data_IF_532121054191
#
_entry.id   IF_532121054191
#
_cell.length_a   1.000
_cell.length_b   1.000
_cell.length_c   1.000
_cell.angle_alpha   90.00
_cell.angle_beta   90.00
_cell.angle_gamma   90.00
#
_symmetry.space_group_name_H-M   'P 1'
#
loop_
_entity.id
_entity.type
_entity.pdbx_description
1 polymer ?
#
# COMPACT_ATOMS: atom_id res chain seq x y z
N UNK A 1 -3.20 -14.29 -12.09
CA UNK A 1 -1.98 -13.59 -11.34
C UNK A 1 -0.80 -13.03 -11.56
N UNK A 2 -0.46 -12.30 -11.52
CA UNK A 2 0.88 -11.35 -12.04
C UNK A 2 2.38 -11.56 -10.77
N UNK A 3 3.10 -12.38 -10.67
CA UNK A 3 4.19 -12.21 -9.55
C UNK A 3 4.91 -10.82 -9.95
N UNK A 4 5.27 -10.05 -8.63
CA UNK A 4 5.70 -8.89 -8.63
C UNK A 4 6.87 -8.80 -7.29
N UNK A 5 7.79 -7.54 -7.63
CA UNK A 5 8.53 -6.70 -6.17
C UNK A 5 8.33 -5.71 -6.26
N UNK A 6 8.85 -5.35 -4.82
CA UNK A 6 8.98 -3.62 -4.10
C UNK A 6 9.82 -3.41 -4.83
N UNK A 7 9.74 -2.51 -5.72
CA UNK A 7 11.39 -2.14 -6.75
C UNK A 7 12.10 -0.95 -6.16
N UNK A 8 11.46 -1.17 -4.92
CA UNK A 8 12.69 -0.09 -3.81
C UNK A 8 13.59 -1.32 -2.89
N UNK A 9 13.06 -2.47 -3.00
CA UNK A 9 13.41 -3.38 -2.53
C UNK A 9 14.73 -4.37 -3.17
N UNK A 10 14.61 -3.99 -4.36
CA UNK A 10 15.91 -4.45 -5.82
C UNK A 10 17.34 -3.72 -5.16
N UNK A 11 18.44 -4.26 -6.24
CA UNK A 11 19.60 -3.39 -5.61
C UNK A 11 19.43 -2.17 -6.03
N UNK A 12 19.85 -1.52 -5.54
CA UNK A 12 19.68 0.17 -5.73
C UNK A 12 20.80 0.55 -6.88
N UNK A 13 20.61 0.97 -8.05
CA UNK A 13 20.85 1.13 -9.33
C UNK A 13 19.98 2.58 -9.82
N UNK A 14 20.49 2.42 -10.93
CA UNK A 14 19.73 4.26 -12.24
C UNK A 14 18.31 3.70 -12.23
N UNK A 15 17.70 3.98 -11.98
CA UNK A 15 15.66 4.17 -12.11
C UNK A 15 15.58 2.70 -13.57
N UNK A 16 16.38 3.13 -14.60
CA UNK A 16 16.35 2.29 -15.92
C UNK A 16 16.61 0.56 -15.87
N UNK A 17 17.72 1.17 -14.66
CA UNK A 17 18.70 -0.51 -14.79
C UNK A 17 17.39 -1.33 -13.63
N UNK A 18 17.15 -0.97 -12.46
CA UNK A 18 16.49 -1.33 -11.60
C UNK A 18 15.43 -2.23 -12.09
N UNK A 19 14.64 -0.99 -13.21
CA UNK A 19 13.22 -1.76 -13.55
C UNK A 19 13.90 -3.31 -15.37
N UNK A 20 15.17 -3.02 -15.56
CA UNK A 20 15.98 -4.44 -16.14
C UNK A 20 15.72 -5.19 -15.24
N UNK A 21 17.39 -5.02 -14.17
CA UNK A 21 16.88 -6.35 -13.04
C UNK A 21 15.37 -7.36 -12.34
N UNK A 22 14.68 -6.33 -12.69
CA UNK A 22 12.99 -7.14 -12.15
C UNK A 22 12.80 -7.84 -13.49
N UNK A 23 12.76 -7.67 -14.43
CA UNK A 23 12.62 -8.71 -15.42
C UNK A 23 13.94 -9.55 -15.81
N UNK A 24 14.69 -9.27 -15.40
CA UNK A 24 15.75 -10.47 -15.26
C UNK A 24 15.97 -11.31 -14.28
N UNK A 25 14.87 -10.69 -13.50
CA UNK A 25 14.45 -12.14 -12.13
C UNK A 25 13.44 -12.42 -12.27
N UNK A 26 12.72 -12.30 -13.48
CA UNK A 26 11.32 -13.07 -13.74
C UNK A 26 10.37 -12.66 -13.35
N UNK A 27 10.25 -10.97 -12.79
CA UNK A 27 9.49 -10.58 -11.72
C UNK A 27 8.46 -9.85 -13.15
N UNK A 28 7.25 -10.07 -13.60
CA UNK A 28 6.24 -9.22 -14.14
C UNK A 28 5.29 -8.34 -13.76
N UNK A 29 5.46 -7.41 -12.78
CA UNK A 29 5.36 -6.20 -12.56
C UNK A 29 5.89 -5.46 -10.97
N UNK A 30 5.69 -4.36 -10.89
CA UNK A 30 6.72 -3.59 -9.91
C UNK A 30 5.06 -2.63 -9.05
N UNK A 31 5.95 -2.85 -7.92
CA UNK A 31 5.28 -1.94 -6.64
C UNK A 31 6.31 -0.45 -6.62
N UNK A 32 5.80 0.34 -7.32
CA UNK A 32 7.03 1.62 -7.53
C UNK A 32 6.03 3.26 -6.57
N UNK A 33 7.41 3.23 -5.16
CA UNK A 33 7.37 3.84 -4.70
C UNK A 33 8.25 5.11 -4.91
N UNK A 34 7.88 6.38 -5.75
CA UNK A 34 8.57 7.32 -6.54
C UNK A 34 9.68 8.04 -6.20
N UNK A 35 9.16 8.13 -4.67
CA UNK A 35 10.29 8.82 -3.79
C UNK A 35 11.49 7.83 -3.31
N UNK A 36 11.46 6.78 -3.43
CA UNK A 36 12.27 5.45 -3.05
C UNK A 36 12.90 4.69 -3.87
N UNK A 37 12.73 5.29 -5.12
CA UNK A 37 13.20 3.99 -6.11
C UNK A 37 13.95 5.49 -7.52
N UNK A 38 13.42 6.63 -7.89
CA UNK A 38 13.90 7.90 -8.86
C UNK A 38 14.34 9.17 -7.83
N UNK A 39 15.89 8.61 -7.95
CA UNK A 39 16.59 9.56 -7.34
C UNK A 39 17.48 10.81 -8.51
N UNK A 40 17.26 10.17 -9.90
CA UNK A 40 17.67 11.28 -11.11
C UNK A 40 16.50 12.16 -11.05
N UNK A 41 15.39 11.86 -10.65
CA UNK A 41 14.39 13.18 -11.46
C UNK A 41 13.60 13.58 -9.86
N UNK A 42 12.84 14.76 -10.28
CA UNK A 42 12.20 15.31 -8.73
C UNK A 42 10.96 14.86 -8.74
N UNK A 43 10.78 13.85 -7.93
CA UNK A 43 9.04 13.42 -7.48
C UNK A 43 8.35 14.30 -6.93
N UNK A 44 8.73 15.42 -6.64
CA UNK A 44 7.44 16.24 -6.20
C UNK A 44 6.41 16.19 -6.71
N UNK A 45 5.01 17.42 -6.11
CA UNK A 45 4.12 17.32 -6.97
C UNK A 45 3.84 17.86 -8.32
N UNK A 46 4.78 19.02 -8.46
CA UNK A 46 4.96 19.85 -9.67
C UNK A 46 5.28 19.00 -10.80
N UNK A 47 6.47 18.05 -10.19
CA UNK A 47 7.12 17.14 -11.13
C UNK A 47 6.63 16.10 -11.58
N UNK A 48 5.53 16.08 -11.42
CA UNK A 48 4.41 14.79 -11.78
C UNK A 48 3.49 14.80 -12.92
N UNK A 49 4.26 15.58 -14.14
CA UNK A 49 4.02 16.07 -15.18
C UNK A 49 3.54 15.13 -16.29
N UNK A 50 2.71 14.96 -17.02
CA UNK A 50 2.25 13.95 -18.28
C UNK A 50 3.31 13.41 -19.12
N UNK A 51 4.38 14.50 -18.95
CA UNK A 51 5.73 14.01 -19.66
C UNK A 51 6.69 12.79 -18.55
N UNK A 52 6.90 13.30 -17.24
CA UNK A 52 7.29 12.23 -16.89
C UNK A 52 6.48 10.98 -16.09
N UNK A 53 5.13 10.88 -16.35
CA UNK A 53 4.36 9.91 -16.16
C UNK A 53 4.65 8.68 -17.48
N UNK A 54 4.94 9.63 -19.05
CA UNK A 54 5.27 8.94 -20.11
C UNK A 54 6.88 8.28 -20.25
N UNK A 55 7.34 9.05 -19.56
CA UNK A 55 9.12 8.26 -19.64
C UNK A 55 8.68 7.43 -18.30
N UNK A 56 8.41 7.60 -17.33
CA UNK A 56 8.28 6.60 -16.29
C UNK A 56 7.47 4.97 -17.10
N UNK A 57 6.28 5.23 -17.68
CA UNK A 57 5.55 4.20 -18.56
C UNK A 57 6.36 3.47 -19.34
N UNK A 58 7.17 4.13 -20.33
CA UNK A 58 8.18 3.68 -21.39
C UNK A 58 9.06 2.75 -20.67
N UNK A 59 9.73 2.77 -19.25
CA UNK A 59 10.50 2.02 -18.81
C UNK A 59 10.45 1.02 -18.51
N UNK A 60 9.11 1.30 -17.81
CA UNK A 60 8.52 -0.30 -17.16
C UNK A 60 8.10 -1.13 -19.02
N UNK A 61 7.29 -0.63 -19.58
CA UNK A 61 7.05 -1.45 -21.01
C UNK A 61 8.15 -1.73 -21.84
N UNK A 62 9.31 -0.66 -21.82
CA UNK A 62 10.35 -1.43 -22.36
C UNK A 62 10.86 -2.72 -22.22
N UNK A 63 10.97 -2.81 -20.46
CA UNK A 63 11.25 -4.22 -20.08
C UNK A 63 10.36 -4.69 -19.37
N UNK A 64 8.84 -4.90 -20.61
CA UNK A 64 8.18 -6.06 -20.54
C UNK A 64 7.66 -6.26 -18.79
N UNK A 65 7.72 -4.92 -17.87
CA UNK A 65 7.24 -5.13 -16.62
C UNK A 65 6.01 -4.21 -16.32
N UNK A 66 4.75 -4.76 -15.86
CA UNK A 66 3.93 -3.79 -15.39
C UNK A 66 4.06 -3.15 -14.52
N UNK A 67 3.83 -2.12 -13.86
CA UNK A 67 3.13 -1.05 -12.81
C UNK A 67 2.13 -1.51 -12.09
N UNK A 68 2.31 -2.15 -11.25
CA UNK A 68 0.53 -2.84 -10.28
C UNK A 68 0.51 -1.73 -9.25
N UNK A 69 1.11 -1.21 -8.94
CA UNK A 69 0.77 -0.08 -7.85
C UNK A 69 1.84 0.68 -7.59
N UNK A 70 1.29 1.91 -7.91
CA UNK A 70 2.06 3.47 -6.89
C UNK A 70 1.63 3.58 -5.57
N UNK A 71 2.71 3.32 -4.87
CA UNK A 71 2.60 3.44 -3.78
C UNK A 71 3.25 5.13 -2.91
N UNK A 72 2.05 5.33 -2.54
CA UNK A 72 2.05 6.73 -1.50
C UNK A 72 1.84 6.77 0.30
N UNK A 73 2.27 6.08 0.72
CA UNK A 73 2.91 6.28 2.43
C UNK A 73 2.46 7.55 3.30
N UNK A 74 1.48 8.13 3.61
CA UNK A 74 1.19 8.84 4.45
C UNK A 74 0.29 8.74 5.71
N UNK A 75 0.32 10.25 6.13
CA UNK A 75 -0.38 10.36 7.34
C UNK A 75 -1.78 10.73 7.48
N UNK A 76 -3.01 10.11 6.70
CA UNK A 76 -4.31 10.63 6.39
C UNK A 76 -4.61 11.11 7.96
N UNK A 77 -4.15 10.77 9.10
CA UNK A 77 -5.12 10.39 10.96
C UNK A 77 -4.11 11.44 11.11
N UNK A 78 -3.16 12.51 10.97
CA UNK A 78 -2.34 13.65 11.16
C UNK A 78 -3.31 14.79 11.83
N UNK A 79 -2.95 15.27 12.84
CA UNK A 79 -3.91 16.25 13.62
C UNK A 79 -3.27 17.39 13.18
N UNK A 80 -2.22 17.41 12.37
CA UNK A 80 -2.01 18.98 11.90
C UNK A 80 -2.28 19.31 10.49
N UNK A 81 -3.14 20.21 10.59
CA UNK A 81 -4.29 20.54 9.74
C UNK A 81 -3.76 21.13 8.48
N UNK A 82 -2.54 21.66 8.44
CA UNK A 82 -1.39 22.03 7.62
C UNK A 82 -0.81 20.79 6.49
N UNK A 83 -0.33 19.89 7.59
CA UNK A 83 0.37 18.63 7.19
C UNK A 83 -0.54 17.65 6.44
N UNK A 84 -1.83 17.49 6.97
CA UNK A 84 -3.06 16.84 6.72
C UNK A 84 -2.87 17.48 5.11
N UNK A 85 -3.65 18.81 4.94
CA UNK A 85 -3.45 19.62 3.98
C UNK A 85 -2.82 19.08 2.72
N UNK A 86 -1.48 19.04 2.78
CA UNK A 86 -0.17 18.61 2.05
C UNK A 86 -0.34 17.12 1.92
N UNK A 87 -0.82 16.15 3.06
CA UNK A 87 -1.10 15.22 2.97
C UNK A 87 -2.24 14.58 1.28
N UNK A 88 -3.03 14.90 1.87
CA UNK A 88 -4.52 15.22 1.04
C UNK A 88 -4.15 15.67 -0.35
N UNK A 89 -3.27 16.69 -0.85
CA UNK A 89 -2.52 16.98 -2.07
C UNK A 89 -1.72 15.64 -2.38
N UNK A 90 -0.95 15.51 -2.10
CA UNK A 90 0.20 14.48 -2.11
C UNK A 90 -0.65 13.09 -2.45
N UNK A 91 -1.88 13.00 -2.29
CA UNK A 91 -2.45 11.61 -2.48
C UNK A 91 -3.36 12.24 -4.00
N UNK A 92 -3.86 13.21 -3.99
CA UNK A 92 -4.43 13.73 -5.50
C UNK A 92 -3.27 13.56 -6.09
N UNK A 93 -2.34 13.88 -6.53
CA UNK A 93 -1.35 14.33 -7.34
C UNK A 93 -0.91 12.62 -8.04
N UNK A 94 -0.38 11.92 -6.54
CA UNK A 94 -0.50 10.31 -7.10
C UNK A 94 -1.66 9.70 -7.71
N UNK A 95 -3.02 10.17 -7.42
CA UNK A 95 -3.49 9.52 -8.34
C UNK A 95 -3.85 9.92 -9.69
N UNK A 96 -3.81 11.16 -9.89
CA UNK A 96 -3.78 11.83 -11.53
C UNK A 96 -2.45 11.52 -12.04
N UNK A 97 -1.14 10.93 -11.47
CA UNK A 97 -0.09 10.33 -11.98
C UNK A 97 -0.24 9.01 -12.39
N UNK A 98 -1.31 7.92 -11.29
CA UNK A 98 -1.17 6.70 -11.68
C UNK A 98 -1.92 6.73 -13.02
N UNK A 99 -3.57 7.44 -13.14
CA UNK A 99 -4.13 7.80 -14.44
C UNK A 99 -3.37 8.26 -15.30
N UNK A 100 -2.21 9.49 -15.25
CA UNK A 100 -1.70 8.95 -16.62
C UNK A 100 -0.50 7.93 -16.82
N UNK A 101 0.07 7.44 -16.38
CA UNK A 101 0.98 6.11 -16.29
C UNK A 101 0.60 4.82 -16.61
N UNK A 102 -0.97 4.82 -16.65
CA UNK A 102 -1.51 3.69 -17.04
C UNK A 102 -2.07 2.52 -15.53
N UNK A 103 -1.09 3.41 -14.50
CA UNK A 103 -1.31 2.38 -13.38
C UNK A 103 -2.86 2.42 -12.83
N UNK A 104 -3.15 1.40 -12.21
CA UNK A 104 -4.64 1.02 -11.90
C UNK A 104 -4.63 1.60 -10.15
N UNK A 105 -3.43 1.27 -9.74
CA UNK A 105 -4.07 1.39 -7.90
C UNK A 105 -2.57 2.50 -7.32
N UNK A 106 -3.19 3.12 -6.92
CA UNK A 106 -2.78 3.97 -5.83
C UNK A 106 -2.84 3.50 -4.27
N UNK A 107 -1.91 2.64 -3.64
CA UNK A 107 -1.40 2.07 -2.59
C UNK A 107 -0.91 3.03 -1.35
N UNK A 108 -1.65 2.93 -0.22
CA UNK A 108 -1.14 3.48 1.16
C UNK A 108 -1.50 2.30 2.63
N UNK A 109 -1.19 2.57 3.44
CA UNK A 109 -1.24 2.07 4.65
C UNK A 109 -2.01 3.04 5.19
N UNK A 110 -2.50 3.27 6.84
CA UNK A 110 -3.83 4.05 7.20
C UNK A 110 -3.59 4.70 8.51
N UNK A 111 -2.07 5.22 8.81
CA UNK A 111 -1.59 6.34 9.04
C UNK A 111 -1.72 5.98 10.50
N UNK A 112 -1.52 6.86 12.12
CA UNK A 112 -1.74 6.93 13.41
C UNK A 112 -2.55 8.25 13.38
N UNK A 113 -3.11 8.26 14.71
CA UNK A 113 -3.84 9.94 15.30
C UNK A 113 -2.53 11.09 15.58
N UNK A 114 -1.48 10.88 15.62
CA UNK A 114 -0.57 11.95 15.73
C UNK A 114 0.46 12.43 14.73
N UNK A 115 1.54 13.76 14.66
CA UNK A 115 2.10 13.51 13.75
C UNK A 115 3.49 12.95 13.49
N UNK A 116 3.63 11.91 14.68
CA UNK A 116 4.71 11.34 14.40
C UNK A 116 4.74 9.81 13.22
N UNK A 117 3.75 9.56 13.20
CA UNK A 117 3.14 8.20 12.27
C UNK A 117 3.45 7.19 13.10
N UNK A 118 3.92 7.25 14.70
CA UNK A 118 3.74 5.90 15.26
C UNK A 118 2.93 5.67 15.97
N UNK A 119 3.05 4.30 16.31
CA UNK A 119 1.91 3.58 16.75
C UNK A 119 1.43 3.83 18.89
N UNK A 120 0.89 4.19 18.79
CA UNK A 120 -0.21 4.80 20.19
C UNK A 120 -1.61 3.59 19.96
N UNK A 121 -1.51 3.55 21.47
CA UNK A 121 -3.00 3.05 22.03
C UNK A 121 -4.31 3.64 21.21
N UNK A 122 -4.30 5.11 21.01
CA UNK A 122 -5.34 5.81 20.25
C UNK A 122 -5.51 4.89 19.03
N UNK A 123 -4.39 4.73 18.21
CA UNK A 123 -4.60 3.84 16.78
C UNK A 123 -5.58 3.29 16.53
N UNK A 124 -5.77 2.32 17.64
CA UNK A 124 -7.20 1.47 17.80
C UNK A 124 -8.51 2.44 18.39
N UNK A 125 -9.00 3.46 18.41
CA UNK A 125 -10.03 4.24 18.97
C UNK A 125 -11.05 4.59 17.85
N UNK A 126 -11.84 4.48 18.35
CA UNK A 126 -13.18 5.24 17.77
C UNK A 126 -13.16 6.75 16.42
N UNK A 127 -12.88 6.76 17.51
CA UNK A 127 -11.77 8.57 16.68
C UNK A 127 -11.20 8.53 16.04
N UNK A 128 -10.19 7.89 16.03
CA UNK A 128 -9.56 7.93 15.02
C UNK A 128 -9.50 7.14 13.73
N UNK A 129 -10.67 6.11 14.06
CA UNK A 129 -10.82 5.30 12.97
C UNK A 129 -11.99 6.66 12.25
N UNK A 130 -12.87 7.13 12.85
CA UNK A 130 -14.25 8.36 12.12
C UNK A 130 -12.86 9.39 11.50
N UNK A 131 -12.07 9.97 11.95
CA UNK A 131 -11.08 10.71 11.84
C UNK A 131 -10.49 10.20 10.46
N UNK A 132 -9.77 9.50 10.27
CA UNK A 132 -9.18 8.51 9.16
C UNK A 132 -10.40 8.27 8.10
N UNK A 133 -11.75 8.03 8.44
CA UNK A 133 -12.80 7.97 7.21
C UNK A 133 -13.03 8.96 6.66
N UNK A 134 -12.97 9.92 8.04
CA UNK A 134 -13.67 11.48 7.09
C UNK A 134 -12.18 11.84 5.91
N UNK A 135 -11.38 11.93 6.18
CA UNK A 135 -9.88 12.20 5.25
C UNK A 135 -10.05 11.53 4.30
N UNK A 136 -9.90 10.29 4.52
CA UNK A 136 -9.93 9.43 3.31
C UNK A 136 -11.17 9.40 2.63
N UNK A 137 -12.88 9.78 2.47
CA UNK A 137 -13.57 9.89 1.97
C UNK A 137 -13.30 10.74 -0.03
N UNK A 138 -12.71 12.16 0.76
CA UNK A 138 -12.72 13.15 -0.39
C UNK A 138 -11.29 12.53 -1.57
N UNK A 139 -10.38 11.59 -0.91
CA UNK A 139 -9.36 11.17 -2.00
C UNK A 139 -9.69 10.31 -2.56
N UNK A 140 -10.83 9.30 -2.05
CA UNK A 140 -11.47 7.87 -3.06
C UNK A 140 -12.62 8.61 -3.53
N UNK A 141 -12.98 9.85 -3.55
CA UNK A 141 -14.16 10.53 -4.86
C UNK A 141 -13.19 11.44 -6.30
N UNK A 142 -11.67 11.55 -5.45
CA UNK A 142 -11.13 11.99 -6.65
C UNK A 142 -10.69 10.92 -7.22
N UNK A 143 -10.31 9.59 -6.45
CA UNK A 143 -10.18 8.45 -7.68
C UNK A 143 -11.06 8.23 -8.20
N UNK A 144 -12.03 7.91 -7.97
CA UNK A 144 -13.60 7.43 -9.03
C UNK A 144 -13.26 8.59 -9.98
N UNK A 145 -12.95 9.81 -9.75
CA UNK A 145 -13.04 10.89 -11.48
C UNK A 145 -11.89 10.67 -12.15
N UNK A 146 -10.66 10.00 -11.80
CA UNK A 146 -9.80 9.49 -12.29
C UNK A 146 -9.52 7.86 -12.53
N UNK A 147 -10.68 7.27 -12.48
CA UNK A 147 -10.80 6.12 -12.84
C UNK A 147 -9.37 5.49 -12.28
N UNK A 148 -9.45 5.38 -10.96
CA UNK A 148 -8.03 4.60 -10.33
C UNK A 148 -8.64 3.98 -9.19
N UNK A 149 -8.05 2.72 -8.69
CA UNK A 149 -8.51 2.45 -6.96
C UNK A 149 -7.31 3.09 -6.36
N UNK A 150 -8.03 3.24 -5.14
CA UNK A 150 -7.05 4.26 -4.03
C UNK A 150 -7.86 2.98 -2.97
N UNK A 151 -5.93 1.65 -2.75
CA UNK A 151 -6.47 0.79 -1.90
C UNK A 151 -5.74 1.24 -0.57
N UNK A 152 -6.13 0.71 0.37
CA UNK A 152 -5.73 0.60 1.78
C UNK A 152 -5.01 -0.62 2.58
N UNK A 153 -3.82 -0.22 2.80
CA UNK A 153 -3.23 -1.79 3.22
C UNK A 153 -3.67 -1.53 5.33
N UNK A 154 -4.48 -2.32 5.72
CA UNK A 154 -4.65 -3.06 6.95
C UNK A 154 -2.86 -3.41 7.24
N UNK A 155 -2.56 -2.15 8.77
CA UNK A 155 -1.80 -3.26 9.34
C UNK A 155 -1.91 -2.65 10.65
N UNK A 156 -1.63 -4.19 11.79
CA UNK A 156 -2.23 -3.91 13.25
C UNK A 156 -1.40 -2.73 14.18
N UNK A 157 -0.73 -2.04 13.79
CA UNK A 157 -0.11 -0.78 14.45
C UNK A 157 -0.54 0.40 13.69
N UNK A 158 -1.58 0.44 13.29
CA UNK A 158 -2.35 1.95 12.44
C UNK A 158 -3.63 1.46 12.88
N UNK A 159 -4.82 2.72 12.19
CA UNK A 159 -5.82 2.87 12.37
C UNK A 159 -6.90 2.03 11.96
N UNK A 160 -6.38 1.49 10.68
CA UNK A 160 -7.24 -0.22 10.12
C UNK A 160 -6.39 -0.83 10.86
N UNK A 161 -6.70 -1.83 11.53
CA UNK A 161 -5.67 -2.93 12.38
C UNK A 161 -5.74 -4.02 12.28
N UNK A 162 -7.17 -4.12 11.38
CA UNK A 162 -7.76 -5.61 11.72
C UNK A 162 -8.43 -5.75 10.17
N UNK A 163 -9.37 -7.05 9.89
CA UNK A 163 -10.18 -7.16 8.93
C UNK A 163 -11.39 -6.58 9.01
N UNK A 164 -12.55 -6.69 10.12
CA UNK A 164 -13.20 -5.76 10.68
C UNK A 164 -13.71 -4.36 10.18
N UNK A 165 -12.32 -3.93 10.76
CA UNK A 165 -11.80 -2.14 10.66
C UNK A 165 -12.12 -1.96 9.61
N UNK A 166 -11.04 -2.74 8.80
CA UNK A 166 -11.18 -2.56 7.34
C UNK A 166 -12.42 -2.47 6.69
N UNK A 167 -13.57 -3.95 6.70
CA UNK A 167 -14.86 -3.47 6.13
C UNK A 167 -15.51 -3.08 6.05
N UNK A 168 -15.44 -2.38 7.80
CA UNK A 168 -16.01 -0.89 8.38
C UNK A 168 -15.73 0.10 7.25
N UNK A 169 -14.56 0.34 6.99
CA UNK A 169 -14.44 1.61 6.25
C UNK A 169 -14.54 1.53 4.78
N UNK A 170 -14.83 0.18 4.19
CA UNK A 170 -15.24 -0.07 3.17
C UNK A 170 -16.89 0.22 2.81
N UNK A 171 -17.78 0.18 3.89
CA UNK A 171 -19.00 0.16 4.00
C UNK A 171 -18.84 1.29 4.29
N UNK A 172 -18.67 2.03 4.59
CA UNK A 172 -18.86 3.67 5.50
C UNK A 172 -18.59 4.20 4.06
N UNK A 173 -17.51 4.30 3.24
CA UNK A 173 -17.14 4.81 1.80
C UNK A 173 -18.38 4.59 0.85
N UNK A 174 -18.34 3.03 0.93
CA UNK A 174 -19.49 2.47 -0.21
C UNK A 174 -18.67 2.84 -1.79
N UNK A 175 -17.26 3.27 -2.20
CA UNK A 175 -16.81 3.20 -3.55
C UNK A 175 -16.61 1.61 -3.84
N UNK A 176 -16.44 1.85 -5.12
CA UNK A 176 -16.10 0.43 -6.03
C UNK A 176 -14.59 0.68 -6.11
N UNK A 177 -14.02 2.32 -6.23
CA UNK A 177 -12.94 2.64 -6.05
C UNK A 177 -11.71 2.39 -5.10
N UNK A 178 -12.45 2.14 -3.80
CA UNK A 178 -11.77 1.91 -2.58
C UNK A 178 -11.84 0.52 -2.65
N UNK A 179 -10.16 -0.21 -2.18
CA UNK A 179 -9.78 -1.70 -2.62
C UNK A 179 -8.91 -2.13 -0.99
N UNK A 180 -8.42 -2.96 -1.17
CA UNK A 180 -7.84 -3.79 0.00
C UNK A 180 -6.42 -3.89 -0.57
N UNK A 181 -5.49 -3.95 -0.32
CA UNK A 181 -4.26 -4.51 -0.02
C UNK A 181 -4.01 -5.14 0.72
N UNK A 182 -3.98 -6.52 1.07
CA UNK A 182 -3.99 -7.71 1.59
C UNK A 182 -2.79 -7.65 1.95
N UNK A 183 -2.00 -7.77 3.30
CA UNK A 183 -0.72 -7.96 3.63
C UNK A 183 -0.96 -8.60 4.93
N UNK A 184 -0.87 -10.20 4.88
CA UNK A 184 -1.38 -10.90 5.95
C UNK A 184 -0.03 -10.52 7.38
N UNK A 185 0.91 -10.36 7.05
CA UNK A 185 2.04 -10.30 8.16
C UNK A 185 2.07 -8.94 8.65
N UNK A 186 1.17 -7.55 8.05
CA UNK A 186 1.46 -6.16 8.32
C UNK A 186 -0.33 -6.37 9.19
N UNK A 187 -0.75 -7.23 9.43
CA UNK A 187 -2.23 -7.72 10.40
C UNK A 187 -1.41 -8.29 11.73
N UNK A 188 -0.15 -8.58 12.03
CA UNK A 188 -0.11 -9.50 12.86
C UNK A 188 1.26 -8.57 13.67
N UNK A 189 0.93 -9.34 15.08
CA UNK A 189 2.10 -8.21 16.07
C UNK A 189 2.43 -9.62 16.79
N UNK A 190 3.21 -9.56 17.74
CA UNK A 190 3.35 -10.72 19.23
C UNK A 190 2.41 -10.71 19.65
N UNK A 191 1.34 -10.45 19.95
CA UNK A 191 0.26 -10.49 20.68
C UNK A 191 -0.39 -11.21 20.11
N UNK A 192 -0.59 -11.47 18.61
CA UNK A 192 -2.19 -12.40 17.82
C UNK A 192 -1.65 -13.08 16.85
N UNK A 193 0.38 -13.40 16.70
CA UNK A 193 1.00 -14.16 15.54
C UNK A 193 0.41 -15.44 15.57
N UNK A 194 0.15 -15.86 16.84
CA UNK A 194 -0.52 -17.35 17.06
C UNK A 194 -1.30 -17.62 16.64
N UNK A 195 -2.74 -16.70 16.47
CA UNK A 195 -3.88 -16.70 15.96
C UNK A 195 -3.80 -16.42 14.31
N UNK A 196 -2.80 -16.19 13.61
CA UNK A 196 -2.88 -16.01 12.37
C UNK A 196 -3.95 -16.39 11.07
N UNK A 197 -3.97 -17.62 11.34
CA UNK A 197 -4.43 -18.88 10.27
C UNK A 197 -6.07 -17.81 10.76
N UNK A 198 -6.45 -17.99 11.70
CA UNK A 198 -8.05 -17.44 11.83
C UNK A 198 -7.86 -15.72 11.50
N UNK A 199 -7.12 -15.10 11.98
CA UNK A 199 -7.07 -13.24 11.41
C UNK A 199 -6.82 -13.44 9.70
N UNK A 200 -6.37 -14.69 9.10
CA UNK A 200 -6.46 -14.71 7.40
C UNK A 200 -7.51 -15.30 7.13
N UNK A 201 -8.16 -16.26 7.67
CA UNK A 201 -9.08 -16.55 7.15
C UNK A 201 -10.82 -15.97 7.21
N UNK A 202 -10.52 -14.90 8.35
CA UNK A 202 -11.78 -13.51 8.66
C UNK A 202 -11.15 -12.53 7.62
N UNK A 203 -9.86 -12.34 7.13
CA UNK A 203 -9.69 -11.06 6.45
C UNK A 203 -10.12 -11.98 5.09
N UNK A 204 -10.04 -12.68 4.50
CA UNK A 204 -10.27 -13.58 3.60
C UNK A 204 -11.74 -13.19 3.27
N UNK A 205 -13.05 -13.96 4.27
CA UNK A 205 -14.36 -13.82 4.20
C UNK A 205 -14.71 -12.93 4.40
N UNK A 206 -14.27 -11.65 4.73
CA UNK A 206 -14.63 -10.18 4.91
C UNK A 206 -14.16 -9.40 3.80
N UNK A 207 -12.78 -9.45 3.49
CA UNK A 207 -12.06 -8.57 2.26
C UNK A 207 -12.19 -9.19 1.00
N UNK A 208 -12.28 -10.30 0.52
CA UNK A 208 -11.85 -11.09 -0.52
C UNK A 208 -12.37 -10.83 -1.88
N UNK A 209 -13.67 -10.57 -2.07
CA UNK A 209 -14.14 -9.74 -3.18
C UNK A 209 -13.54 -7.80 -3.19
N UNK A 210 -12.90 -7.24 -2.18
CA UNK A 210 -12.49 -6.35 -2.10
C UNK A 210 -10.82 -6.10 -2.41
N UNK A 211 -10.51 -6.88 -2.58
CA UNK A 211 -9.06 -7.28 -2.31
C UNK A 211 -8.01 -7.07 -3.93
N UNK A 212 -7.60 -5.93 -4.33
CA UNK A 212 -6.95 -5.38 -5.08
C UNK A 212 -5.76 -6.20 -5.62
N UNK A 213 -4.49 -5.95 -4.60
CA UNK A 213 -3.46 -6.90 -4.13
C UNK A 213 -3.12 -7.94 -3.07
N UNK A 214 -2.37 -8.62 -3.65
CA UNK A 214 -2.31 -9.23 -2.00
C UNK A 214 -0.12 -9.42 -1.76
N UNK A 215 0.29 -8.42 -0.70
CA UNK A 215 1.89 -8.71 -0.35
C UNK A 215 2.02 -10.00 -0.32
N UNK A 216 3.16 -10.73 -0.25
CA UNK A 216 3.26 -11.93 0.12
C UNK A 216 4.85 -11.50 0.93
N UNK A 217 4.83 -11.46 2.57
CA UNK A 217 5.83 -11.60 3.18
C UNK A 217 5.77 -12.81 4.20
N UNK A 218 7.36 -12.75 4.96
CA UNK A 218 7.41 -13.76 5.88
C UNK A 218 7.97 -13.27 6.97
N UNK A 219 7.96 -14.15 8.53
CA UNK A 219 8.70 -13.49 9.46
C UNK A 219 8.70 -14.60 10.50
N UNK A 220 10.06 -14.69 11.35
CA UNK A 220 10.39 -15.70 12.24
C UNK A 220 10.13 -14.95 13.78
N UNK A 221 9.94 -15.26 14.81
CA UNK A 221 9.98 -15.23 16.38
C UNK A 221 11.11 -14.77 16.81
N UNK A 222 11.14 -13.99 17.48
CA UNK A 222 12.28 -13.49 18.24
C UNK A 222 12.87 -12.57 18.95
N UNK A 223 13.26 -12.15 19.94
CA UNK A 223 13.13 -11.07 20.87
C UNK A 223 12.18 -10.73 21.06
N UNK A 224 11.08 -11.04 21.89
CA UNK A 224 9.50 -10.21 21.77
C UNK A 224 9.35 -9.92 20.75
N UNK A 225 9.61 -10.15 19.39
CA UNK A 225 9.03 -9.36 18.16
C UNK A 225 9.24 -10.06 16.87
N UNK A 226 8.36 -9.67 15.85
CA UNK A 226 8.30 -10.52 14.76
C UNK A 226 9.51 -10.12 13.86
N UNK A 227 10.49 -10.41 13.36
CA UNK A 227 11.71 -10.76 12.55
C UNK A 227 10.63 -10.93 11.50
N UNK A 228 10.70 -9.55 10.68
CA UNK A 228 10.49 -9.63 9.03
C UNK A 228 11.63 -10.70 8.23
N UNK A 229 11.51 -11.54 7.14
CA UNK A 229 12.50 -12.54 6.50
C UNK A 229 11.85 -12.47 5.06
N UNK A 230 12.69 -12.93 3.99
CA UNK A 230 12.05 -13.64 2.94
C UNK A 230 10.96 -14.49 2.40
N UNK A 231 10.06 -14.52 1.88
CA UNK A 231 8.82 -14.93 1.37
C UNK A 231 9.43 -16.27 1.50
N UNK A 232 8.88 -17.57 2.36
CA UNK A 232 9.12 -18.81 2.39
C UNK A 232 10.33 -19.29 3.30
N UNK A 233 10.92 -18.16 4.19
CA UNK A 233 12.31 -18.80 4.74
C UNK A 233 11.71 -18.32 6.35
N UNK A 234 10.33 -18.39 6.56
CA UNK A 234 10.05 -17.75 7.73
C UNK A 234 8.95 -19.18 8.50
N UNK A 235 8.04 -18.48 9.11
CA UNK A 235 6.85 -19.62 9.40
C UNK A 235 5.27 -19.56 9.36
N UNK A 236 5.49 -18.84 8.35
CA UNK A 236 4.34 -18.25 7.22
C UNK A 236 3.67 -19.49 6.61
N UNK A 237 2.44 -20.54 6.38
CA UNK A 237 2.07 -21.44 5.60
C UNK A 237 0.90 -20.38 4.70
N UNK A 238 1.13 -20.27 3.36
CA UNK A 238 0.28 -19.68 2.25
C UNK A 238 -0.06 -20.31 1.90
N UNK A 239 -0.07 -21.77 2.22
CA UNK A 239 -1.62 -22.58 1.63
C UNK A 239 -2.95 -22.17 1.82
N UNK A 240 -3.35 -21.61 2.86
CA UNK A 240 -4.67 -20.52 2.84
C UNK A 240 -5.03 -19.72 2.28
N UNK A 241 -3.40 -19.02 1.94
CA UNK A 241 -3.84 -17.06 1.72
C UNK A 241 -4.08 -17.42 -0.72
N UNK A 242 -3.02 -18.55 -0.74
CA UNK A 242 -3.23 -18.56 -2.46
C UNK A 242 -4.08 -19.58 -2.70
N UNK A 243 -5.22 -19.77 -2.15
CA UNK A 243 -6.49 -21.22 -2.79
C UNK A 243 -7.35 -20.18 -2.93
#
# INVERSE_FOLDING_TARGET
MQLGIRVHDTTKRPFEERIKEIHDLGFACGHLALGKVIEEYSTADEAMTPGFAMYVKNVFAKNNVDIAVLGCYLNLANPNPEQLAKTVHRYMAHIRFASLLGCGVVGTETGAPNETYTYTPECHTEEALQTFIANLRPIVKYAEQMGVIFAIEPVFRHIVWNPKQARRVLDEIQSPNLQIIFDPVNMLDITNYENRQEIFDEAIDLLGEDIAMVHLKDFNVGDGRLLSCGCGMGIMDYTSILK
#
